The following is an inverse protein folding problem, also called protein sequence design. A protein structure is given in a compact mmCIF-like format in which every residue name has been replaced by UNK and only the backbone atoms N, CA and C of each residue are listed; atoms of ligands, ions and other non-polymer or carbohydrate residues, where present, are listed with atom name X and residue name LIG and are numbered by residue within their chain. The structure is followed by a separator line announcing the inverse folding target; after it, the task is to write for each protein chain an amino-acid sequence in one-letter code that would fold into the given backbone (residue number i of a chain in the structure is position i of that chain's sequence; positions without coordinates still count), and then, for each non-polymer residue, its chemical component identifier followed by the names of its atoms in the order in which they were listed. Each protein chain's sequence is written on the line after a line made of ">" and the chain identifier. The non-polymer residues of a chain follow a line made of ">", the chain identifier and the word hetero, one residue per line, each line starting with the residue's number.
data_IF_250522807730
#
_entry.id   IF_250522807730
#
_cell.length_a   1.000
_cell.length_b   1.000
_cell.length_c   1.000
_cell.angle_alpha   90.00
_cell.angle_beta   90.00
_cell.angle_gamma   90.00
#
_symmetry.space_group_name_H-M   'P 1'
#
loop_
_entity.id
_entity.type
_entity.pdbx_description
1 polymer ?
#
# COMPACT_ATOMS: atom_id res chain seq x y z
N UNK A 1 -10.86 -3.44 -7.91
CA UNK A 1 -10.73 -3.81 -8.67
C UNK A 1 -12.17 -4.17 -9.58
N UNK A 2 -12.95 -4.81 -8.82
CA UNK A 2 -14.11 -5.44 -9.58
C UNK A 2 -15.03 -4.59 -9.48
N UNK A 3 -15.04 -3.49 -8.95
CA UNK A 3 -16.15 -2.24 -9.20
C UNK A 3 -15.53 -1.33 -10.28
N UNK A 4 -14.60 -1.28 -10.88
CA UNK A 4 -14.30 -0.01 -12.00
C UNK A 4 -14.62 -0.52 -12.99
N UNK A 5 -14.82 -1.87 -13.35
CA UNK A 5 -15.32 -2.83 -14.92
C UNK A 5 -14.41 -2.73 -15.79
N UNK A 6 -13.02 -2.94 -15.02
CA UNK A 6 -12.16 -2.22 -15.74
C UNK A 6 -11.48 -3.97 -16.69
N UNK A 7 -11.36 -3.65 -18.12
CA UNK A 7 -10.87 -4.75 -18.59
C UNK A 7 -9.22 -4.51 -19.72
N UNK A 8 -8.97 -5.96 -20.37
CA UNK A 8 -7.75 -5.89 -21.06
C UNK A 8 -6.38 -5.16 -19.85
N UNK A 9 -5.78 -4.08 -20.55
CA UNK A 9 -4.91 -3.35 -20.60
C UNK A 9 -5.24 -2.36 -19.42
N UNK A 10 -6.45 -2.25 -19.12
CA UNK A 10 -6.69 -1.09 -17.61
C UNK A 10 -6.65 -2.12 -17.02
N UNK A 11 -7.07 -3.55 -16.90
CA UNK A 11 -7.16 -4.30 -15.61
C UNK A 11 -5.81 -4.81 -15.53
N UNK A 12 -4.84 -4.72 -15.87
CA UNK A 12 -3.46 -5.33 -15.81
C UNK A 12 -2.23 -4.15 -14.87
N UNK A 13 -2.82 -2.73 -15.55
CA UNK A 13 -2.39 -2.08 -14.74
C UNK A 13 -3.12 -1.70 -13.67
N UNK A 14 -4.53 -2.08 -13.68
CA UNK A 14 -5.17 -1.51 -11.83
C UNK A 14 -4.46 -2.46 -11.06
N UNK A 15 -3.63 -4.01 -11.76
CA UNK A 15 -3.51 -5.20 -11.01
C UNK A 15 -1.73 -4.59 -10.28
N UNK A 16 -1.48 -3.97 -11.55
CA UNK A 16 0.27 -3.32 -10.88
C UNK A 16 0.09 -2.50 -9.96
N UNK A 17 -0.98 -1.62 -10.51
CA UNK A 17 -1.05 -0.14 -8.82
C UNK A 17 -0.99 -1.23 -7.59
N UNK A 18 -2.16 -1.89 -7.79
CA UNK A 18 -2.52 -2.94 -6.46
C UNK A 18 -1.74 -3.65 -6.09
N UNK A 19 -0.55 -4.06 -6.75
CA UNK A 19 0.83 -4.85 -6.48
C UNK A 19 1.58 -3.83 -5.40
N UNK A 20 2.30 -3.04 -6.21
CA UNK A 20 3.07 -1.48 -4.94
C UNK A 20 2.36 -1.48 -4.21
N UNK A 21 1.07 -1.04 -4.07
CA UNK A 21 0.42 -1.21 -2.53
C UNK A 21 0.50 -1.66 -1.64
N UNK A 22 -0.05 -3.19 -1.96
CA UNK A 22 0.03 -4.40 -1.31
C UNK A 22 1.21 -4.40 -0.43
N UNK A 23 2.17 -4.33 -1.77
CA UNK A 23 4.22 -4.32 -0.85
C UNK A 23 4.41 -3.55 0.14
N UNK A 24 3.51 -2.08 -0.47
CA UNK A 24 4.10 -0.83 0.60
C UNK A 24 3.52 -1.32 1.92
N UNK A 25 2.22 -1.74 1.87
CA UNK A 25 1.31 -2.31 3.15
C UNK A 25 2.17 -3.44 3.83
N UNK A 26 2.73 -4.61 3.19
CA UNK A 26 3.44 -5.85 4.18
C UNK A 26 4.95 -5.26 4.49
N UNK A 27 5.29 -3.90 3.89
CA UNK A 27 6.47 -3.23 4.83
C UNK A 27 6.33 -2.67 5.62
N UNK A 28 5.28 -1.70 5.77
CA UNK A 28 5.01 -1.02 7.11
C UNK A 28 4.34 -2.24 8.32
N UNK A 29 3.61 -2.86 8.00
CA UNK A 29 3.09 -4.15 8.49
C UNK A 29 4.15 -4.79 9.40
N UNK A 30 5.76 -5.42 8.69
CA UNK A 30 6.54 -5.75 8.78
C UNK A 30 7.60 -4.97 9.92
N UNK A 31 7.37 -3.28 9.57
CA UNK A 31 8.18 -2.72 10.44
C UNK A 31 7.42 -2.09 11.85
N UNK A 32 5.76 -2.16 11.97
CA UNK A 32 5.17 -1.98 13.00
C UNK A 32 5.42 -3.46 14.08
N UNK A 33 5.33 -4.72 13.28
CA UNK A 33 5.73 -5.73 13.92
C UNK A 33 7.32 -5.97 15.02
N UNK A 34 7.36 -4.96 13.88
CA UNK A 34 9.40 -5.11 15.48
C UNK A 34 9.86 -5.93 15.68
N UNK A 35 9.24 -7.22 15.12
CA UNK A 35 9.98 -8.65 15.50
C UNK A 35 10.73 -9.27 14.34
N UNK A 36 10.24 -8.87 13.30
CA UNK A 36 10.56 -9.18 11.70
C UNK A 36 12.45 -8.90 11.95
N UNK A 37 13.18 -10.08 11.50
CA UNK A 37 14.28 -9.71 10.78
C UNK A 37 14.59 -9.35 9.85
N UNK A 38 13.82 -9.66 8.92
CA UNK A 38 13.26 -9.41 7.29
C UNK A 38 12.18 -8.29 6.73
N UNK A 39 12.66 -7.46 6.54
CA UNK A 39 11.57 -6.32 5.72
C UNK A 39 11.55 -6.69 4.18
N UNK A 40 10.26 -6.98 3.57
CA UNK A 40 10.29 -7.14 2.04
C UNK A 40 10.31 -6.02 1.02
N UNK A 41 11.25 -5.12 1.50
CA UNK A 41 11.55 -3.83 0.61
C UNK A 41 11.62 -4.24 -0.88
N UNK A 42 11.95 -5.33 -1.00
CA UNK A 42 12.39 -5.80 -2.25
C UNK A 42 11.52 -6.20 -3.37
N UNK A 43 10.01 -6.83 -2.83
CA UNK A 43 9.16 -7.09 -3.83
C UNK A 43 8.17 -6.25 -4.42
N UNK A 44 8.53 -4.72 -4.43
CA UNK A 44 8.39 -3.44 -5.12
C UNK A 44 9.40 -2.91 -5.74
N UNK A 45 9.29 -2.55 -6.50
CA UNK A 45 10.15 -1.23 -6.83
C UNK A 45 10.06 0.40 -6.16
N UNK A 46 8.65 0.45 -5.54
CA UNK A 46 8.09 1.22 -4.60
C UNK A 46 8.85 1.38 -3.88
N UNK A 47 8.88 0.78 -2.97
CA UNK A 47 9.50 0.01 -1.60
C UNK A 47 10.90 0.04 -1.56
N UNK A 48 11.36 -0.65 -2.51
CA UNK A 48 12.66 -0.09 -2.52
C UNK A 48 13.23 1.32 -2.43
N UNK A 49 12.52 1.87 -3.60
CA UNK A 49 13.31 3.77 -3.44
C UNK A 49 12.68 4.40 -1.92
N UNK A 50 11.23 4.34 -1.58
CA UNK A 50 11.05 4.45 -0.05
C UNK A 50 11.54 3.80 1.24
N UNK A 51 12.73 2.83 1.17
CA UNK A 51 13.29 2.27 1.88
C UNK A 51 13.95 2.99 2.99
N UNK A 52 14.78 3.66 3.21
CA UNK A 52 15.21 4.59 3.59
C UNK A 52 14.12 6.08 4.38
N UNK A 53 12.94 5.65 3.52
CA UNK A 53 11.82 7.16 4.30
C UNK A 53 11.02 6.20 4.80
N UNK A 54 11.20 4.68 5.12
CA UNK A 54 10.18 3.92 6.03
C UNK A 54 10.70 3.29 6.96
N UNK A 55 12.14 2.84 6.66
CA UNK A 55 12.70 2.62 7.97
C UNK A 55 14.18 2.65 8.29
N UNK A 56 13.99 4.04 7.37
CA UNK A 56 15.64 4.17 7.92
C UNK A 56 15.76 5.72 8.70
N UNK A 57 16.42 6.75 8.72
CA UNK A 57 16.69 7.93 9.86
C UNK A 57 16.02 8.98 8.97
N UNK A 58 14.39 8.66 8.89
CA UNK A 58 13.89 9.73 8.05
C UNK A 58 12.33 10.18 9.27
N UNK A 59 11.81 11.40 9.09
CA UNK A 59 10.43 11.50 9.48
C UNK A 59 9.54 11.28 8.49
N UNK A 60 9.17 10.12 8.40
CA UNK A 60 8.07 10.37 7.47
C UNK A 60 6.61 10.22 7.38
N UNK A 61 5.51 11.20 6.99
CA UNK A 61 4.35 11.43 7.09
C UNK A 61 3.40 11.19 5.98
N UNK A 62 2.26 9.88 5.74
CA UNK A 62 1.63 9.61 5.69
C UNK A 62 0.00 10.19 5.54
N UNK A 63 -0.18 10.50 3.90
CA UNK A 63 -1.37 10.77 3.97
C UNK A 63 -2.95 9.98 3.04
N UNK A 64 -3.53 9.68 4.20
CA UNK A 64 -4.73 8.76 4.04
C UNK A 64 -5.52 9.46 3.33
N UNK A 65 -6.07 9.24 1.93
CA UNK A 65 -7.12 10.17 1.44
C UNK A 65 -8.46 8.63 1.31
N UNK A 66 -9.54 8.96 2.01
CA UNK A 66 -10.82 8.20 2.17
C UNK A 66 -11.59 8.79 1.34
N UNK A 67 -12.66 7.93 1.04
CA UNK A 67 -14.36 8.70 0.58
C UNK A 67 -15.29 8.63 1.57
N UNK A 68 -16.30 9.93 2.03
CA UNK A 68 -17.42 9.45 3.12
C UNK A 68 -18.12 9.17 2.30
N UNK A 69 -18.50 8.28 1.25
CA UNK A 69 -19.28 8.06 0.47
C UNK A 69 -19.77 6.59 1.49
N UNK A 70 -20.72 6.13 2.06
CA UNK A 70 -21.29 4.79 2.18
C UNK A 70 -21.36 3.60 1.58
N UNK A 71 -21.49 3.80 0.03
CA UNK A 71 -20.80 3.05 -0.57
C UNK A 71 -19.70 2.67 -0.63
N UNK A 72 -18.52 3.24 -0.01
CA UNK A 72 -17.38 2.88 -0.26
C UNK A 72 -16.51 3.04 1.23
N UNK A 73 -17.55 2.35 2.06
CA UNK A 73 -17.36 2.17 3.35
C UNK A 73 -16.09 0.88 3.58
N UNK A 74 -16.03 -0.16 2.52
CA UNK A 74 -15.32 -1.19 2.60
C UNK A 74 -13.77 -0.70 2.48
N UNK A 75 -13.66 0.17 1.43
CA UNK A 75 -12.78 0.41 0.62
C UNK A 75 -12.04 1.73 1.75
N UNK A 76 -12.57 2.65 2.28
CA UNK A 76 -12.50 3.64 2.92
C UNK A 76 -11.52 2.73 3.86
N UNK A 77 -12.88 1.74 4.72
CA UNK A 77 -11.82 1.16 6.34
C UNK A 77 -10.44 0.23 5.54
N UNK A 78 -10.38 -0.93 4.44
CA UNK A 78 -8.90 -1.11 3.79
C UNK A 78 -8.02 -0.08 3.93
N UNK A 79 -8.50 1.52 3.83
CA UNK A 79 -7.54 2.41 3.31
C UNK A 79 -6.98 3.05 4.82
N UNK A 80 -7.97 2.89 5.84
CA UNK A 80 -7.26 3.10 6.85
C UNK A 80 -6.59 2.01 7.84
N UNK A 81 -7.15 0.88 7.54
CA UNK A 81 -6.51 0.19 8.43
C UNK A 81 -4.65 -0.58 7.93
N UNK A 82 -4.79 0.05 6.61
CA UNK A 82 -3.13 0.57 5.84
C UNK A 82 -2.77 1.55 6.77
N UNK A 83 -2.83 1.92 7.13
CA UNK A 83 -2.38 3.73 7.35
C UNK A 83 -2.10 4.02 8.86
#
# INVERSE_FOLDING_TARGET
>A
VSKTGAEGTVLDEAKNINKSLSALGNVISALADGNKSHIPYRDSKLTRILQESLGGNARTTIVICCSPASFNESETKSTLDFG
#
